data_IF_778485929409
#
_entry.id   IF_778485929409
#
_cell.length_a   1.000
_cell.length_b   1.000
_cell.length_c   1.000
_cell.angle_alpha   90.00
_cell.angle_beta   90.00
_cell.angle_gamma   90.00
#
_symmetry.space_group_name_H-M   'P 1'
#
loop_
_entity.id
_entity.type
_entity.pdbx_description
1 polymer ?
#
# COMPACT_ATOMS: atom_id res chain seq x y z
N UNK A 1 -5.46 -3.74 -29.93
CA UNK A 1 -5.40 -3.62 -28.71
C UNK A 1 -5.20 -2.39 -28.17
N UNK A 2 -5.67 -1.63 -28.12
CA UNK A 2 -5.30 0.08 -27.33
C UNK A 2 -5.30 -0.06 -25.82
N UNK A 3 -4.87 -0.80 -25.24
CA UNK A 3 -4.50 -0.52 -23.57
C UNK A 3 -2.99 -0.34 -24.12
N UNK A 4 -2.86 0.70 -23.41
CA UNK A 4 -1.11 1.65 -23.22
C UNK A 4 -1.21 2.01 -24.65
N UNK A 5 -2.02 3.65 -24.81
CA UNK A 5 -0.90 4.52 -25.08
C UNK A 5 -1.35 6.09 -24.07
N UNK A 6 -0.61 6.57 -23.42
CA UNK A 6 0.29 7.47 -23.73
C UNK A 6 0.79 8.21 -22.16
N UNK A 7 1.96 7.79 -21.64
CA UNK A 7 2.62 8.58 -20.83
C UNK A 7 3.60 9.68 -21.55
N UNK A 8 2.95 10.59 -22.27
CA UNK A 8 3.93 11.48 -22.67
C UNK A 8 2.97 12.72 -22.83
N UNK A 9 3.03 13.58 -22.05
CA UNK A 9 3.20 14.77 -22.03
C UNK A 9 1.79 15.85 -22.94
N UNK A 10 0.68 15.88 -22.03
CA UNK A 10 -0.33 17.28 -22.33
C UNK A 10 -1.18 16.66 -23.36
N UNK A 11 -2.64 15.82 -23.30
CA UNK A 11 -3.63 16.06 -23.70
C UNK A 11 -4.68 15.74 -22.87
N UNK A 12 -5.17 16.21 -22.41
CA UNK A 12 -6.86 16.06 -21.78
C UNK A 12 -7.58 14.34 -21.65
N UNK A 13 -6.99 13.77 -20.21
CA UNK A 13 -7.12 12.60 -19.65
C UNK A 13 -8.85 12.36 -20.09
N UNK A 14 -9.80 11.89 -21.65
CA UNK A 14 -10.80 11.50 -21.71
C UNK A 14 -10.86 9.99 -20.87
N UNK A 15 -11.65 10.08 -19.60
CA UNK A 15 -12.03 8.79 -18.83
C UNK A 15 -13.11 8.59 -19.29
N UNK A 16 -12.94 7.48 -20.13
CA UNK A 16 -14.13 6.05 -20.52
C UNK A 16 -15.05 6.12 -19.84
N UNK A 17 -16.34 6.99 -19.47
CA UNK A 17 -16.59 7.30 -18.57
C UNK A 17 -17.80 5.52 -18.50
N UNK A 18 -17.23 4.81 -17.83
CA UNK A 18 -17.94 3.73 -17.19
C UNK A 18 -18.94 3.91 -17.14
N UNK A 19 -19.86 4.15 -17.84
CA UNK A 19 -21.28 4.42 -17.26
C UNK A 19 -21.95 3.31 -15.80
N UNK A 20 -22.03 4.27 -14.94
CA UNK A 20 -22.47 3.85 -13.31
C UNK A 20 -24.03 3.56 -13.67
N UNK A 21 -24.23 2.41 -13.89
CA UNK A 21 -25.20 1.72 -13.78
C UNK A 21 -25.42 0.22 -13.24
N UNK A 22 -25.34 -0.21 -11.81
CA UNK A 22 -25.70 -0.96 -11.11
C UNK A 22 -25.16 -1.50 -10.12
N UNK A 23 -23.98 -0.43 -9.78
CA UNK A 23 -23.62 -0.25 -8.30
C UNK A 23 -24.19 0.31 -7.41
N UNK A 24 -25.65 0.16 -6.58
CA UNK A 24 -26.17 0.63 -5.78
C UNK A 24 -25.25 1.30 -4.31
N UNK A 25 -24.66 2.39 -4.21
CA UNK A 25 -24.06 2.89 -2.77
C UNK A 25 -24.86 3.74 -2.06
N UNK A 26 -25.31 3.14 -1.28
CA UNK A 26 -26.03 3.25 -0.39
C UNK A 26 -25.25 4.20 0.67
N UNK A 27 -25.44 5.48 1.12
CA UNK A 27 -25.03 6.46 2.28
C UNK A 27 -23.30 7.15 1.68
N UNK A 28 -23.75 8.34 1.02
CA UNK A 28 -22.56 9.40 1.34
C UNK A 28 -21.16 9.26 2.45
N UNK A 29 -20.38 10.07 1.71
CA UNK A 29 -19.51 10.78 2.79
C UNK A 29 -17.78 10.13 2.68
N UNK A 30 -18.09 8.92 2.39
CA UNK A 30 -16.90 7.70 2.99
C UNK A 30 -15.82 7.30 1.97
N UNK A 31 -15.65 8.71 0.94
CA UNK A 31 -14.32 8.15 -0.44
C UNK A 31 -12.86 8.92 -0.29
N UNK A 32 -12.73 9.37 1.04
CA UNK A 32 -11.44 10.00 1.38
C UNK A 32 -10.62 8.81 2.11
N UNK A 33 -11.02 8.03 2.71
CA UNK A 33 -10.83 7.62 3.56
C UNK A 33 -9.24 6.42 3.40
N UNK A 34 -8.23 6.78 4.31
CA UNK A 34 -7.20 5.77 4.36
C UNK A 34 -7.11 4.23 3.84
N UNK A 35 -8.12 3.94 4.94
CA UNK A 35 -9.27 2.56 4.63
C UNK A 35 -9.35 2.24 2.96
N UNK A 36 -9.95 3.09 2.39
CA UNK A 36 -10.34 2.73 0.98
C UNK A 36 -9.48 2.02 -0.06
N UNK A 37 -7.87 2.86 0.47
CA UNK A 37 -6.62 2.37 -0.40
C UNK A 37 -5.90 0.90 -0.37
N UNK A 38 -5.91 0.52 1.19
CA UNK A 38 -5.73 -0.95 1.46
C UNK A 38 -7.12 -1.52 1.23
N UNK A 39 -8.05 -1.51 0.88
CA UNK A 39 -9.13 -2.60 0.09
C UNK A 39 -8.93 -2.23 -1.49
N UNK A 40 -8.63 -1.79 -2.22
CA UNK A 40 -8.01 -1.91 -3.33
C UNK A 40 -6.65 -2.62 -3.36
N UNK A 41 -6.43 -2.22 -2.94
CA UNK A 41 -5.03 -2.84 -2.90
C UNK A 41 -4.93 -4.72 -2.83
N UNK A 42 -6.08 -4.66 -1.43
CA UNK A 42 -6.38 -6.36 -1.25
C UNK A 42 -7.27 -6.85 -2.57
N UNK A 43 -8.41 -6.16 -2.99
CA UNK A 43 -8.93 -6.53 -4.43
C UNK A 43 -7.80 -6.76 -5.61
N UNK A 44 -6.69 -5.92 -5.72
CA UNK A 44 -6.03 -6.06 -6.55
C UNK A 44 -5.22 -7.66 -6.24
N UNK A 45 -4.76 -7.89 -5.34
CA UNK A 45 -3.59 -8.78 -5.18
C UNK A 45 -4.51 -10.15 -5.04
N UNK A 46 -5.90 -10.20 -4.98
CA UNK A 46 -6.80 -10.97 -4.36
C UNK A 46 -7.64 -11.76 -5.36
N UNK A 47 -6.94 -10.72 -6.74
CA UNK A 47 -7.70 -10.69 -7.71
C UNK A 47 -8.66 -12.29 -8.40
N UNK A 48 -9.81 -13.02 -8.83
CA UNK A 48 -10.07 -14.15 -9.11
C UNK A 48 -10.22 -14.00 -10.54
N UNK A 49 -9.67 -14.74 -11.46
CA UNK A 49 -10.05 -14.32 -12.94
C UNK A 49 -11.12 -15.45 -13.37
N UNK A 50 -11.19 -16.35 -12.57
CA UNK A 50 -12.73 -16.90 -12.77
C UNK A 50 -14.43 -16.13 -12.52
N UNK A 51 -14.28 -15.48 -11.79
CA UNK A 51 -15.21 -14.20 -11.43
C UNK A 51 -15.32 -13.44 -12.15
N UNK A 52 -14.84 -13.45 -13.35
CA UNK A 52 -15.13 -12.31 -14.45
C UNK A 52 -15.50 -13.39 -15.77
N UNK A 53 -16.78 -12.42 -16.57
CA UNK A 53 -16.75 -12.91 -17.85
C UNK A 53 -16.21 -12.75 -18.76
N UNK A 54 -15.36 -12.54 -18.87
CA UNK A 54 -14.03 -12.61 -19.98
C UNK A 54 -12.71 -11.84 -19.29
N UNK A 55 -11.37 -12.42 -20.19
CA UNK A 55 -9.99 -11.31 -20.17
C UNK A 55 -10.49 -10.18 -20.56
N UNK A 56 -11.26 -9.45 -21.28
CA UNK A 56 -10.87 -7.96 -20.93
C UNK A 56 -11.56 -7.46 -19.64
N UNK A 57 -12.78 -7.92 -19.68
CA UNK A 57 -13.28 -7.56 -17.69
C UNK A 57 -12.17 -8.04 -16.84
N UNK A 58 -11.60 -8.65 -16.84
CA UNK A 58 -10.67 -9.50 -15.97
C UNK A 58 -9.46 -8.53 -15.93
N UNK A 59 -8.56 -7.63 -17.03
CA UNK A 59 -7.74 -6.82 -17.17
C UNK A 59 -8.23 -5.54 -16.93
N UNK A 60 -9.95 -5.01 -17.63
CA UNK A 60 -9.72 -3.96 -16.56
C UNK A 60 -9.98 -3.42 -15.14
N UNK A 61 -11.26 -4.56 -14.63
CA UNK A 61 -11.10 -4.90 -13.19
C UNK A 61 -9.56 -4.51 -12.64
N UNK A 62 -8.72 -5.17 -12.68
CA UNK A 62 -7.11 -5.09 -12.45
C UNK A 62 -6.47 -3.49 -12.77
N UNK A 63 -6.96 -3.16 -13.62
CA UNK A 63 -6.66 -2.04 -13.87
C UNK A 63 -6.85 -0.42 -13.07
N UNK A 64 -8.49 -0.64 -12.96
CA UNK A 64 -8.97 0.17 -12.35
C UNK A 64 -9.15 -0.11 -10.33
N UNK A 65 -8.80 -1.40 -10.01
CA UNK A 65 -8.17 -1.59 -8.64
C UNK A 65 -6.65 -0.88 -8.54
N UNK A 66 -5.78 -1.17 -9.54
CA UNK A 66 -4.46 -0.41 -9.65
C UNK A 66 -4.25 0.79 -9.39
N UNK A 67 -5.47 1.86 -10.29
CA UNK A 67 -5.34 2.91 -10.23
C UNK A 67 -6.14 3.71 -8.69
N UNK A 68 -6.87 2.53 -8.41
CA UNK A 68 -7.42 3.38 -7.03
C UNK A 68 -7.04 2.89 -5.99
N UNK A 69 -5.37 2.05 -6.01
CA UNK A 69 -4.72 1.55 -5.02
C UNK A 69 -3.34 2.73 -4.71
N UNK A 70 -2.79 2.83 -6.17
CA UNK A 70 -1.62 3.70 -6.48
C UNK A 70 -2.19 5.29 -7.13
N UNK A 71 -3.08 5.70 -6.65
CA UNK A 71 -3.54 6.82 -6.88
C UNK A 71 -2.91 7.73 -7.93
N UNK A 72 -2.43 7.22 -9.29
CA UNK A 72 -2.02 8.29 -9.95
C UNK A 72 -1.88 9.77 -10.31
N UNK A 73 -3.29 9.84 -9.87
CA UNK A 73 -3.57 11.18 -10.55
C UNK A 73 -3.38 12.51 -9.25
N UNK A 74 -2.55 11.91 -7.55
CA UNK A 74 -2.23 12.49 -6.83
C UNK A 74 -0.68 11.82 -6.39
N UNK A 75 -0.36 10.60 -6.76
CA UNK A 75 0.91 10.23 -6.57
C UNK A 75 1.73 10.34 -7.78
N UNK A 76 3.08 10.76 -7.40
CA UNK A 76 4.15 10.91 -8.14
C UNK A 76 4.59 9.49 -8.80
N UNK A 77 5.50 9.00 -9.55
CA UNK A 77 6.06 7.68 -9.88
C UNK A 77 7.08 7.30 -8.99
N UNK A 78 7.54 8.19 -8.39
CA UNK A 78 8.47 7.86 -7.15
C UNK A 78 7.48 7.56 -5.94
N UNK A 79 6.46 8.12 -5.54
CA UNK A 79 5.56 7.77 -4.56
C UNK A 79 4.86 6.56 -4.85
N UNK A 80 4.31 6.57 -6.03
CA UNK A 80 4.13 4.70 -5.99
C UNK A 80 4.89 3.71 -6.53
N UNK A 81 5.96 3.46 -6.60
CA UNK A 81 7.29 3.15 -5.89
C UNK A 81 7.23 2.22 -5.04
N UNK A 82 7.62 3.67 -4.12
CA UNK A 82 7.48 3.42 -2.68
C UNK A 82 6.60 2.97 -2.44
N UNK A 83 5.57 3.30 -2.76
CA UNK A 83 4.32 1.88 -2.04
C UNK A 83 4.30 0.59 -2.67
N UNK A 84 4.85 0.06 -3.74
CA UNK A 84 5.42 -1.30 -3.82
C UNK A 84 6.33 -1.97 -3.29
N UNK A 85 7.07 -1.03 -3.34
CA UNK A 85 9.01 -1.14 -2.50
C UNK A 85 8.00 -1.70 -1.25
N UNK A 86 7.79 -0.91 0.16
CA UNK A 86 6.73 -0.93 0.60
C UNK A 86 6.19 -2.09 1.46
N UNK A 87 4.94 -2.86 0.49
CA UNK A 87 4.50 -3.75 -0.11
C UNK A 87 5.53 -5.00 0.22
N UNK A 88 6.43 -5.18 -0.62
CA UNK A 88 7.28 -5.96 -0.88
C UNK A 88 8.19 -6.22 0.35
N UNK A 89 8.77 -4.84 1.20
CA UNK A 89 9.54 -4.84 2.14
C UNK A 89 8.42 -6.03 3.60
N UNK A 90 7.49 -5.14 3.52
CA UNK A 90 6.85 -6.05 4.25
C UNK A 90 6.10 -7.52 4.54
N UNK A 91 6.55 -7.96 3.11
CA UNK A 91 5.82 -9.40 3.18
C UNK A 91 6.92 -9.89 3.05
N UNK A 92 8.40 -9.73 3.23
CA UNK A 92 9.68 -10.44 3.15
C UNK A 92 9.99 -10.66 5.08
N UNK A 93 9.55 -9.36 5.46
CA UNK A 93 9.58 -9.46 6.81
C UNK A 93 9.43 -11.10 7.79
N UNK A 94 9.84 -11.26 8.97
CA UNK A 94 10.06 -12.29 9.59
C UNK A 94 8.27 -11.94 10.36
N UNK A 95 7.95 -13.04 10.77
CA UNK A 95 6.06 -13.01 11.11
C UNK A 95 6.13 -12.11 12.55
N UNK A 96 7.17 -12.13 13.53
CA UNK A 96 7.73 -11.54 14.74
C UNK A 96 7.85 -10.25 14.39
N UNK A 97 8.62 -9.49 13.34
CA UNK A 97 8.33 -8.19 12.89
C UNK A 97 7.42 -7.69 12.49
N UNK A 98 6.75 -8.16 11.24
CA UNK A 98 5.44 -7.78 10.81
C UNK A 98 4.46 -7.83 11.66
N UNK A 99 3.96 -8.27 12.42
CA UNK A 99 3.42 -7.97 13.87
C UNK A 99 3.32 -7.02 14.41
N UNK A 100 5.17 -6.69 14.82
CA UNK A 100 5.08 -5.40 15.11
C UNK A 100 5.19 -4.25 14.50
N UNK A 101 5.42 -4.06 13.44
CA UNK A 101 5.31 -2.87 12.56
C UNK A 101 3.87 -2.91 12.38
N UNK A 102 3.35 -3.65 12.25
CA UNK A 102 1.57 -3.12 12.11
C UNK A 102 1.00 -2.79 13.37
N UNK A 103 1.42 -2.81 14.45
CA UNK A 103 0.92 -2.13 15.37
C UNK A 103 1.47 -0.88 15.54
N UNK A 104 2.75 0.03 14.89
CA UNK A 104 3.08 0.65 15.02
C UNK A 104 2.55 1.54 13.68
N UNK A 105 1.78 0.61 12.60
CA UNK A 105 0.90 1.82 11.22
C UNK A 105 1.82 2.65 10.77
N UNK A 106 3.37 2.00 9.91
CA UNK A 106 3.62 3.25 8.94
C UNK A 106 3.68 3.45 8.14
N UNK A 107 3.35 4.95 7.23
CA UNK A 107 2.75 5.23 6.00
C UNK A 107 3.51 5.38 5.03
N UNK A 108 5.00 5.07 5.38
CA UNK A 108 6.09 4.81 4.43
C UNK A 108 7.27 4.04 4.59
N UNK A 109 8.39 3.78 3.50
CA UNK A 109 9.24 2.57 3.88
C UNK A 109 10.12 3.22 4.92
N UNK A 110 10.76 4.39 4.45
CA UNK A 110 11.36 4.96 5.90
C UNK A 110 10.95 5.10 7.45
N UNK A 111 9.69 5.01 7.54
CA UNK A 111 8.89 5.04 9.05
C UNK A 111 9.20 3.05 9.49
N UNK A 112 8.76 2.56 9.08
CA UNK A 112 9.29 1.35 8.65
C UNK A 112 10.74 0.21 9.26
N UNK A 113 11.37 1.49 8.63
CA UNK A 113 13.02 1.03 8.92
C UNK A 113 13.37 1.64 10.02
N UNK A 114 13.00 3.12 10.15
CA UNK A 114 13.10 3.61 11.26
C UNK A 114 12.75 2.71 12.85
N UNK A 115 11.18 2.40 12.57
CA UNK A 115 10.86 1.55 13.35
C UNK A 115 11.91 0.67 13.90
N UNK A 116 11.94 -0.50 12.96
CA UNK A 116 13.04 -1.56 12.88
C UNK A 116 14.11 -1.35 13.20
N UNK A 117 15.08 -0.36 13.33
CA UNK A 117 16.25 0.13 14.34
C UNK A 117 16.16 0.56 15.45
N UNK A 118 15.23 1.06 15.62
CA UNK A 118 14.91 1.24 17.01
C UNK A 118 14.96 0.11 17.89
N UNK A 119 13.82 -0.57 17.32
CA UNK A 119 13.91 -2.39 17.86
C UNK A 119 15.11 -3.02 17.92
N UNK A 120 15.57 -3.12 17.11
CA UNK A 120 17.27 -3.22 17.12
C UNK A 120 17.88 -2.88 18.06
N UNK A 121 18.70 -1.34 18.14
CA UNK A 121 18.96 -0.77 19.26
C UNK A 121 18.30 -1.29 20.63
N UNK A 122 17.07 -1.24 20.98
CA UNK A 122 16.66 -1.67 22.10
C UNK A 122 17.45 -3.23 22.73
N UNK A 123 17.08 -4.04 22.24
CA UNK A 123 17.57 -5.22 22.03
C UNK A 123 19.07 -5.26 21.99
N UNK A 124 20.18 -4.78 21.90
CA UNK A 124 21.60 -4.13 21.55
C UNK A 124 21.74 -3.48 22.84
N UNK A 125 20.99 -2.90 23.43
CA UNK A 125 21.30 -2.28 25.14
C UNK A 125 21.93 -3.04 25.82
N UNK A 126 23.29 -2.72 26.02
CA UNK A 126 23.78 -3.96 27.05
C UNK A 126 23.33 -3.78 28.72
N UNK A 127 22.66 -4.20 29.03
CA UNK A 127 21.69 -3.79 30.70
C UNK A 127 22.65 -3.00 31.42
N UNK A 128 22.30 -1.97 31.83
CA UNK A 128 23.42 -0.77 32.88
C UNK A 128 23.82 -2.16 34.26
N UNK A 129 24.91 -2.06 33.87
CA UNK A 129 25.92 -2.91 35.30
C UNK A 129 26.07 -1.68 35.64
N UNK A 130 24.76 -1.11 36.63
CA UNK A 130 25.34 -0.28 37.74
C UNK A 130 26.27 -1.35 38.74
N UNK A 131 27.56 -1.16 38.70
CA UNK A 131 28.35 -1.59 39.60
C UNK A 131 27.79 -1.29 40.68
N UNK A 132 28.14 -1.81 41.79
CA UNK A 132 28.24 -1.71 42.98
C UNK A 132 29.27 -1.29 43.46
N UNK A 133 29.17 0.22 43.95
CA UNK A 133 30.60 0.75 44.88
C UNK A 133 29.88 0.72 46.18
N UNK A 134 29.90 -0.41 46.93
CA UNK A 134 29.86 -0.18 48.72
C UNK A 134 31.77 -0.42 49.03
N UNK A 135 31.83 0.38 50.16
CA UNK A 135 33.56 0.21 50.44
C UNK A 135 34.53 1.18 49.84
N UNK A 136 34.67 2.38 50.47
CA UNK A 136 35.49 2.49 51.39
C UNK A 136 35.23 3.62 52.55
#
# INVERSE_FOLDING_TARGET
LAIVRNLQENEELVIVKIKEEDFVPGSGSQWSSPNNQELFHQRFQQFCYKETPGPREALSQLWMFCCKWLRPEIHTKEQMLDLLVLEQFLTILPKELQAWVWEQHPESGEEVVAVLEDLEKELDEPGQKVESACVQ
#
